data_IF_206685958305
#
_entry.id   IF_206685958305
#
_cell.length_a   1.000
_cell.length_b   1.000
_cell.length_c   1.000
_cell.angle_alpha   90.00
_cell.angle_beta   90.00
_cell.angle_gamma   90.00
#
_symmetry.space_group_name_H-M   'P 1'
#
loop_
_entity.id
_entity.type
_entity.pdbx_description
1 polymer ?
#
# COMPACT_ATOMS: atom_id res chain seq x y z
N UNK A 1 8.34 2.17 12.42
CA UNK A 1 8.84 0.89 12.00
C UNK A 1 10.30 0.10 12.83
N UNK A 2 9.93 -0.96 12.92
CA UNK A 2 11.02 -1.75 13.86
C UNK A 2 11.39 -3.19 12.95
N UNK A 3 12.90 -2.90 12.76
CA UNK A 3 13.23 -4.26 11.97
C UNK A 3 12.97 -5.84 12.66
N UNK A 4 12.56 -6.53 12.36
CA UNK A 4 12.70 -7.74 13.21
C UNK A 4 13.90 -7.92 13.81
N UNK A 5 13.71 -8.77 14.88
CA UNK A 5 15.14 -8.57 15.84
C UNK A 5 16.13 -10.15 15.09
N UNK A 6 15.47 -10.99 14.26
CA UNK A 6 16.28 -11.75 13.75
C UNK A 6 17.28 -11.72 12.55
N UNK A 7 17.05 -9.73 12.12
CA UNK A 7 17.91 -9.72 10.91
C UNK A 7 18.65 -8.59 11.49
N UNK A 8 18.22 -7.97 12.44
CA UNK A 8 19.15 -7.02 13.10
C UNK A 8 20.94 -7.09 13.34
N UNK A 9 21.10 -8.66 13.65
CA UNK A 9 23.19 -8.83 13.67
C UNK A 9 23.50 -8.52 12.70
N UNK A 10 23.25 -8.87 11.14
CA UNK A 10 23.76 -9.11 10.05
C UNK A 10 23.71 -7.08 9.84
N UNK A 11 23.06 -6.02 10.33
CA UNK A 11 23.23 -4.91 9.84
C UNK A 11 24.37 -4.06 10.73
N UNK A 12 25.11 -5.08 11.77
CA UNK A 12 26.18 -4.00 12.77
C UNK A 12 27.38 -3.51 11.83
N UNK A 13 27.48 -4.09 10.82
CA UNK A 13 28.92 -3.68 10.39
C UNK A 13 28.77 -2.53 9.92
N UNK A 14 27.41 -1.97 9.87
CA UNK A 14 27.23 -0.16 9.35
C UNK A 14 27.54 0.58 10.31
N UNK A 15 28.61 1.30 10.66
CA UNK A 15 28.83 2.81 11.57
C UNK A 15 28.15 3.52 11.20
N UNK A 16 27.47 3.89 10.28
CA UNK A 16 26.70 5.36 10.08
C UNK A 16 25.29 5.09 9.52
N UNK A 17 24.41 5.98 9.52
CA UNK A 17 22.95 5.89 9.92
C UNK A 17 22.96 5.73 8.21
N UNK A 18 23.09 5.99 7.17
CA UNK A 18 23.21 6.26 5.95
C UNK A 18 23.66 5.07 5.50
N UNK A 19 24.94 4.09 5.73
CA UNK A 19 24.91 2.99 5.28
C UNK A 19 24.30 2.03 5.74
N UNK A 20 23.55 1.92 7.01
CA UNK A 20 22.33 1.34 7.42
C UNK A 20 21.06 0.79 6.95
N UNK A 21 20.66 2.23 6.57
CA UNK A 21 19.88 2.60 5.67
C UNK A 21 19.64 2.52 4.22
N UNK A 22 20.68 2.09 3.19
CA UNK A 22 21.05 1.43 2.03
C UNK A 22 21.24 0.46 2.17
N UNK A 23 21.35 -0.24 3.19
CA UNK A 23 21.93 -1.98 3.77
C UNK A 23 20.50 -2.04 3.66
N UNK A 24 19.60 -1.94 4.52
CA UNK A 24 17.90 -2.20 4.65
C UNK A 24 17.11 -1.80 3.61
N UNK A 25 17.46 -0.84 2.55
CA UNK A 25 16.66 -0.95 1.78
C UNK A 25 17.44 -1.69 0.29
N UNK A 26 18.65 -1.53 -0.06
CA UNK A 26 18.92 -3.28 -0.91
C UNK A 26 18.49 -4.53 -0.35
N UNK A 27 18.46 -4.98 0.97
CA UNK A 27 18.15 -5.69 1.56
C UNK A 27 17.01 -6.62 1.56
N UNK A 28 15.62 -5.23 1.94
CA UNK A 28 14.46 -5.37 2.50
C UNK A 28 13.40 -4.18 1.67
N UNK A 29 14.12 -3.19 0.98
CA UNK A 29 13.55 -2.21 0.06
C UNK A 29 12.91 -2.80 -1.00
N UNK A 30 12.51 -4.23 -1.49
CA UNK A 30 12.28 -4.66 -2.76
C UNK A 30 13.03 -4.23 -3.78
N UNK A 31 13.41 -5.53 -4.66
CA UNK A 31 14.25 -4.65 -6.06
C UNK A 31 12.96 -4.19 -6.65
N UNK A 32 13.45 -3.26 -7.60
CA UNK A 32 12.72 -2.05 -8.41
C UNK A 32 11.23 -3.02 -9.24
N UNK A 33 11.60 -4.64 -9.95
CA UNK A 33 10.67 -5.20 -9.88
C UNK A 33 9.38 -5.39 -8.91
N UNK A 34 9.58 -5.84 -7.63
CA UNK A 34 8.43 -6.25 -6.59
C UNK A 34 7.91 -5.12 -6.74
N UNK A 35 8.59 -3.89 -6.33
CA UNK A 35 8.29 -2.78 -6.12
C UNK A 35 6.97 -2.64 -7.54
N UNK A 36 7.25 -2.60 -8.18
CA UNK A 36 6.73 -2.64 -9.82
C UNK A 36 5.61 -3.16 -9.77
N UNK A 37 5.37 -4.86 -9.74
CA UNK A 37 4.28 -5.61 -9.55
C UNK A 37 3.42 -5.50 -8.46
N UNK A 38 4.13 -4.67 -6.75
CA UNK A 38 3.39 -4.36 -5.65
C UNK A 38 2.26 -3.29 -6.60
N UNK A 39 3.02 -2.50 -7.03
CA UNK A 39 2.09 -0.73 -8.01
C UNK A 39 1.18 -1.56 -8.80
N UNK A 40 0.83 -2.38 -9.68
CA UNK A 40 0.53 -2.90 -10.55
C UNK A 40 -0.76 -3.97 -9.81
N UNK A 41 -0.40 -4.60 -8.71
CA UNK A 41 -1.43 -5.49 -8.13
C UNK A 41 -2.35 -4.58 -7.13
N UNK A 42 -1.67 -3.51 -6.49
CA UNK A 42 -2.49 -2.33 -5.85
C UNK A 42 -3.49 -1.52 -6.57
N UNK A 43 -3.41 -1.26 -7.71
CA UNK A 43 -3.77 -0.52 -9.22
C UNK A 43 -5.04 -1.56 -9.14
N UNK A 44 -4.74 -3.15 -10.13
CA UNK A 44 -5.71 -4.08 -10.05
C UNK A 44 -6.92 -4.50 -8.83
N UNK A 45 -6.56 -4.41 -7.61
CA UNK A 45 -7.38 -3.95 -6.56
C UNK A 45 -8.11 -2.61 -6.56
N UNK A 46 -7.94 -1.66 -6.68
CA UNK A 46 -8.63 -0.51 -6.62
C UNK A 46 -9.56 -0.57 -7.89
N UNK A 47 -8.93 -0.69 -9.11
CA UNK A 47 -9.89 -0.87 -10.49
C UNK A 47 -10.84 -2.14 -9.75
N UNK A 48 -11.00 -3.10 -9.38
CA UNK A 48 -11.59 -4.68 -9.20
C UNK A 48 -12.45 -4.42 -7.90
N UNK A 49 -12.37 -2.68 -6.92
CA UNK A 49 -12.96 -2.44 -5.61
C UNK A 49 -13.98 -2.72 -5.20
N UNK A 50 -14.97 -3.54 -5.02
CA UNK A 50 -16.41 -3.65 -4.58
C UNK A 50 -16.63 -3.78 -3.12
N UNK A 51 -17.85 -3.19 -2.57
CA UNK A 51 -18.43 -3.07 -1.55
C UNK A 51 -19.21 -4.91 -1.41
N UNK A 52 -19.34 -5.27 -0.05
CA UNK A 52 -20.24 -5.86 0.02
C UNK A 52 -21.62 -5.44 0.87
N UNK A 53 -22.89 -5.83 -0.02
CA UNK A 53 -24.28 -5.99 0.99
C UNK A 53 -24.11 -6.01 1.96
N UNK A 54 -23.36 -6.70 3.00
CA UNK A 54 -22.85 -7.25 4.35
C UNK A 54 -21.88 -6.13 4.99
N UNK A 55 -21.31 -5.14 4.62
CA UNK A 55 -20.77 -4.50 5.05
C UNK A 55 -21.44 -3.31 4.82
N UNK A 56 -20.84 -2.22 5.70
CA UNK A 56 -21.60 -0.69 6.05
C UNK A 56 -20.40 0.12 5.21
N UNK A 57 -21.52 1.71 5.29
CA UNK A 57 -20.77 2.31 4.31
C UNK A 57 -19.72 2.62 4.89
N UNK A 58 -19.38 2.88 6.34
CA UNK A 58 -18.62 3.65 6.68
C UNK A 58 -17.06 2.97 6.53
N UNK A 59 -17.12 1.32 6.26
CA UNK A 59 -16.23 0.07 6.17
C UNK A 59 -16.00 -0.11 4.56
N UNK A 60 -16.81 0.35 4.23
CA UNK A 60 -16.66 0.37 2.20
C UNK A 60 -15.61 1.75 2.18
N UNK A 61 -15.88 2.72 2.66
CA UNK A 61 -14.97 3.97 2.90
C UNK A 61 -13.84 3.78 3.85
N UNK A 62 -13.52 3.30 4.64
CA UNK A 62 -12.39 2.83 5.15
C UNK A 62 -11.80 2.11 4.77
N UNK A 63 -11.94 0.80 3.88
CA UNK A 63 -11.40 0.00 3.08
C UNK A 63 -11.01 0.70 1.52
N UNK A 64 -11.35 1.48 0.90
CA UNK A 64 -11.12 2.30 -0.30
C UNK A 64 -10.14 3.29 0.07
N UNK A 65 -10.39 3.98 1.17
CA UNK A 65 -9.53 4.78 1.57
C UNK A 65 -8.00 4.22 2.12
N UNK A 66 -8.05 3.14 3.03
CA UNK A 66 -6.63 2.23 2.84
C UNK A 66 -6.06 2.05 1.53
N UNK A 67 -6.84 1.70 0.75
CA UNK A 67 -6.31 1.34 -0.87
C UNK A 67 -5.52 2.47 -0.97
N UNK A 68 -6.18 3.73 -1.15
CA UNK A 68 -5.72 5.01 -1.71
C UNK A 68 -4.58 5.20 -1.04
N UNK A 69 -4.75 5.55 0.29
CA UNK A 69 -3.33 5.92 0.89
C UNK A 69 -2.00 4.39 0.64
N UNK A 70 -2.07 3.17 0.34
CA UNK A 70 -1.55 2.50 -0.12
C UNK A 70 -0.71 2.83 -1.15
N UNK A 71 -1.84 3.20 -2.28
CA UNK A 71 -0.75 3.35 -3.61
C UNK A 71 -0.40 4.97 -3.57
N UNK A 72 -0.55 5.68 -2.55
CA UNK A 72 0.40 6.88 -2.53
C UNK A 72 1.46 6.86 -2.38
N UNK A 73 1.53 5.80 -1.11
CA UNK A 73 2.81 5.33 -0.81
C UNK A 73 3.72 4.66 -1.91
N UNK A 74 3.12 3.90 -2.57
CA UNK A 74 3.66 3.51 -3.82
C UNK A 74 4.06 4.22 -4.85
N UNK A 75 3.79 6.06 -4.85
CA UNK A 75 4.41 6.90 -5.73
C UNK A 75 2.79 6.73 -7.12
N UNK A 76 1.79 6.11 -6.46
CA UNK A 76 0.41 6.58 -7.52
C UNK A 76 -0.49 7.49 -6.80
N UNK A 77 -0.29 8.60 -7.44
CA UNK A 77 -1.27 9.62 -6.92
C UNK A 77 -2.66 9.27 -7.69
N UNK A 78 -3.92 9.43 -6.71
CA UNK A 78 -5.25 9.41 -6.70
C UNK A 78 -5.79 10.96 -6.54
N UNK A 79 -6.51 11.54 -7.80
CA UNK A 79 -7.15 12.96 -6.90
C UNK A 79 -8.51 11.76 -6.01
N UNK A 80 -8.79 13.01 -5.33
CA UNK A 80 -10.04 12.82 -4.46
C UNK A 80 -11.29 12.35 -5.17
N UNK A 81 -11.21 13.36 -5.96
CA UNK A 81 -12.36 13.16 -7.29
C UNK A 81 -12.15 10.95 -7.99
N UNK A 82 -11.16 10.64 -8.17
CA UNK A 82 -10.84 9.48 -8.56
C UNK A 82 -11.73 7.88 -7.48
N UNK A 83 -10.97 8.75 -6.23
CA UNK A 83 -11.08 7.66 -4.76
C UNK A 83 -12.94 7.84 -4.50
N UNK A 84 -13.90 9.17 -4.81
CA UNK A 84 -14.99 9.42 -4.51
C UNK A 84 -15.39 8.61 -6.02
N UNK A 85 -15.20 8.50 -6.94
CA UNK A 85 -15.95 7.94 -7.96
C UNK A 85 -16.05 6.81 -7.70
N UNK A 86 -14.75 5.85 -7.87
CA UNK A 86 -14.64 4.35 -7.28
C UNK A 86 -15.40 3.82 -6.29
N UNK A 87 -15.22 4.64 -4.82
CA UNK A 87 -16.35 4.27 -3.90
C UNK A 87 -17.90 4.57 -4.20
N UNK A 88 -18.22 5.48 -4.91
CA UNK A 88 -19.65 5.39 -5.44
C UNK A 88 -20.29 4.50 -6.10
N UNK A 89 -19.19 3.97 -6.71
CA UNK A 89 -19.70 2.91 -7.80
C UNK A 89 -19.00 1.43 -7.43
N UNK A 90 -18.46 1.66 -6.17
CA UNK A 90 -18.29 0.03 -5.31
C UNK A 90 -19.46 -0.24 -4.47
N UNK A 91 -20.58 0.75 -4.04
CA UNK A 91 -21.35 0.46 -3.23
C UNK A 91 -22.46 -0.46 -4.05
N UNK A 92 -22.86 -1.42 -3.20
CA UNK A 92 -24.10 -2.44 -3.51
C UNK A 92 -24.69 -1.38 -3.98
N UNK A 93 -25.86 -2.41 -5.16
CA UNK A 93 -26.66 -1.88 -6.12
C UNK A 93 -28.19 -1.66 -5.30
N UNK A 94 -28.05 -2.56 -3.91
CA UNK A 94 -29.17 -2.33 -2.92
C UNK A 94 -29.25 -1.48 -1.99
N UNK A 95 -28.51 -0.54 -2.35
CA UNK A 95 -28.19 1.38 -1.49
C UNK A 95 -29.03 2.28 -2.44
#
# INVERSE_FOLDING_TARGET
MALPEKHQLKFNPHKDSKSLMEAIEKRFGGNTETKKVQKTLLKQQFENFSGSSSEGFDQIHDRIQKLAIQLEIHGVSLSQEDVNLKFLRSLPSEW
#
